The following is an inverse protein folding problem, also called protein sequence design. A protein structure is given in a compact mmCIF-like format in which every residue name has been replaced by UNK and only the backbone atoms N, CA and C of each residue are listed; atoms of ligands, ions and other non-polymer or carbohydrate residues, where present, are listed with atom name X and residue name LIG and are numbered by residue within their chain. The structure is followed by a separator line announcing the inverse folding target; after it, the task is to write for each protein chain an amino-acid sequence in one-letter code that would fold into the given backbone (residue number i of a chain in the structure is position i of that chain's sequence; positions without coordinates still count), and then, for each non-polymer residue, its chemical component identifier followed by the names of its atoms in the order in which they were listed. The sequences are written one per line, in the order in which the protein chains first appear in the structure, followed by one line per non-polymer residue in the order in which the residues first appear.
data_IF_640775394357
#
_entry.id   IF_640775394357
#
_cell.length_a   1.000
_cell.length_b   1.000
_cell.length_c   1.000
_cell.angle_alpha   90.00
_cell.angle_beta   90.00
_cell.angle_gamma   90.00
#
_symmetry.space_group_name_H-M   'P 1'
#
loop_
_entity.id
_entity.type
_entity.pdbx_description
1 polymer ?
#
# COMPACT_ATOMS: atom_id res chain seq x y z
N UNK A 1 -8.69 -34.81 76.08
CA UNK A 1 -8.88 -35.33 74.88
C UNK A 1 -8.72 -34.56 73.66
N UNK A 2 -8.57 -33.27 73.35
CA UNK A 2 -9.03 -32.72 72.13
C UNK A 2 -7.63 -32.46 71.41
N UNK A 3 -6.11 -32.14 72.26
CA UNK A 3 -5.05 -31.66 71.99
C UNK A 3 -4.39 -32.47 70.74
N UNK A 4 -4.59 -33.96 70.97
CA UNK A 4 -4.34 -35.26 69.84
C UNK A 4 -4.96 -35.10 68.78
N UNK A 5 -5.99 -34.62 68.55
CA UNK A 5 -6.72 -34.37 67.24
C UNK A 5 -6.45 -33.23 66.40
N UNK A 6 -5.92 -32.08 66.89
CA UNK A 6 -5.41 -31.18 65.75
C UNK A 6 -3.68 -31.61 65.77
N UNK A 7 -3.14 -32.37 66.06
CA UNK A 7 -1.81 -32.69 65.60
C UNK A 7 -1.76 -33.52 64.33
N UNK A 8 -2.92 -34.68 64.31
CA UNK A 8 -3.27 -35.65 62.90
C UNK A 8 -3.90 -34.82 61.75
N UNK A 9 -5.08 -34.14 62.33
CA UNK A 9 -5.67 -33.46 61.25
C UNK A 9 -3.90 -31.93 60.49
N UNK A 10 -3.69 -31.09 61.28
CA UNK A 10 -2.56 -30.47 60.53
C UNK A 10 -1.24 -31.35 60.15
N UNK A 11 -1.16 -32.68 60.18
CA UNK A 11 -0.13 -33.89 59.73
C UNK A 11 -1.07 -34.37 58.18
N UNK A 12 -2.18 -34.72 57.73
CA UNK A 12 -3.00 -34.89 56.79
C UNK A 12 -2.82 -33.88 55.68
N UNK A 13 -3.42 -32.17 56.38
CA UNK A 13 -3.35 -31.36 55.26
C UNK A 13 -1.73 -31.23 54.64
N UNK A 14 -0.77 -31.37 55.38
CA UNK A 14 0.78 -31.03 54.47
C UNK A 14 0.95 -32.03 53.45
N UNK A 15 0.05 -33.77 53.55
CA UNK A 15 0.40 -34.36 52.17
C UNK A 15 -0.11 -33.95 51.24
N UNK A 16 -1.49 -33.44 51.26
CA UNK A 16 -1.97 -32.75 50.18
C UNK A 16 -0.83 -32.21 48.94
N UNK A 17 -0.83 -32.41 47.30
CA UNK A 17 -0.53 -31.24 46.39
C UNK A 17 -0.83 -30.16 46.48
N UNK A 18 -2.41 -30.16 46.68
CA UNK A 18 -3.29 -28.95 46.52
C UNK A 18 -2.76 -27.63 47.63
N UNK A 19 -2.38 -28.25 48.90
CA UNK A 19 -1.79 -27.39 49.77
C UNK A 19 -0.49 -26.95 49.24
N UNK A 20 0.39 -27.91 48.46
CA UNK A 20 1.99 -27.59 48.64
C UNK A 20 1.60 -26.74 47.54
N UNK A 21 0.88 -26.79 46.42
CA UNK A 21 0.76 -25.53 45.08
C UNK A 21 0.05 -24.58 46.10
N UNK A 22 -0.93 -24.37 46.82
CA UNK A 22 -1.20 -23.05 47.17
C UNK A 22 0.03 -22.17 48.04
N UNK A 23 0.41 -22.98 48.99
CA UNK A 23 2.07 -22.71 49.86
C UNK A 23 2.70 -22.14 49.16
N UNK A 24 3.00 -22.39 47.88
CA UNK A 24 4.25 -22.12 46.63
C UNK A 24 3.64 -20.62 45.62
N UNK A 25 2.50 -20.75 45.59
CA UNK A 25 1.91 -19.54 45.26
C UNK A 25 2.00 -18.55 45.94
N UNK A 26 1.67 -18.25 47.37
CA UNK A 26 1.55 -17.67 48.32
C UNK A 26 3.04 -17.06 48.46
N UNK A 27 3.76 -17.73 48.60
CA UNK A 27 5.59 -17.82 48.58
C UNK A 27 5.78 -16.64 47.80
N UNK A 28 5.57 -17.38 46.71
CA UNK A 28 6.09 -16.44 45.14
C UNK A 28 5.42 -14.85 45.18
N UNK A 29 3.87 -15.00 45.80
CA UNK A 29 2.93 -13.19 45.18
C UNK A 29 3.94 -13.07 46.34
N UNK A 30 4.24 -13.16 47.86
CA UNK A 30 5.37 -12.71 49.22
C UNK A 30 6.37 -11.87 48.35
N UNK A 31 7.20 -12.87 47.35
CA UNK A 31 8.00 -12.82 47.04
C UNK A 31 7.94 -11.37 45.61
N UNK A 32 6.86 -11.28 45.08
CA UNK A 32 6.55 -10.03 43.96
C UNK A 32 6.55 -9.12 44.62
N UNK A 33 5.52 -9.33 45.67
CA UNK A 33 5.09 -8.03 46.81
C UNK A 33 6.56 -7.19 47.16
N UNK A 34 7.59 -8.37 47.34
CA UNK A 34 8.83 -7.84 48.60
C UNK A 34 9.75 -6.71 47.10
N UNK A 35 10.00 -7.81 45.85
CA UNK A 35 10.51 -7.34 44.73
C UNK A 35 9.54 -5.80 44.22
N UNK A 36 8.80 -6.07 44.29
CA UNK A 36 7.67 -4.62 43.84
C UNK A 36 7.67 -3.40 44.85
N UNK A 37 8.02 -3.88 46.31
CA UNK A 37 7.94 -2.76 47.31
C UNK A 37 9.26 -2.38 47.58
N UNK A 38 10.17 -3.69 47.13
CA UNK A 38 11.57 -3.15 47.32
C UNK A 38 12.29 -1.55 46.27
N UNK A 39 12.64 -0.98 46.39
CA UNK A 39 13.24 -0.27 45.63
C UNK A 39 14.42 -0.92 44.94
N UNK A 40 14.43 -1.53 43.96
CA UNK A 40 15.26 -2.00 43.00
C UNK A 40 15.72 -0.42 42.49
N UNK A 41 16.37 0.09 42.31
CA UNK A 41 17.46 1.17 41.41
C UNK A 41 18.25 0.57 40.46
N UNK A 42 16.97 -0.10 39.22
CA UNK A 42 17.35 -0.09 37.82
C UNK A 42 18.38 0.65 37.66
N UNK A 43 19.66 1.06 37.16
CA UNK A 43 20.14 1.57 36.98
C UNK A 43 19.85 1.79 35.14
N UNK A 44 19.17 2.38 35.11
CA UNK A 44 19.18 2.55 33.30
C UNK A 44 20.05 3.38 32.60
N UNK A 45 20.55 2.36 31.28
CA UNK A 45 21.49 3.54 30.88
C UNK A 45 21.22 4.98 29.96
N UNK A 46 22.16 5.82 30.47
CA UNK A 46 21.45 7.15 30.38
C UNK A 46 21.97 7.52 29.11
N UNK A 47 20.78 7.18 28.22
CA UNK A 47 20.88 7.76 26.54
C UNK A 47 20.90 9.36 26.55
N UNK A 48 22.35 9.64 26.31
CA UNK A 48 22.94 11.23 26.48
C UNK A 48 21.98 11.70 24.98
N UNK A 49 21.07 12.39 25.03
CA UNK A 49 20.89 13.15 23.68
C UNK A 49 21.54 13.78 23.41
N UNK A 50 22.40 13.72 22.20
CA UNK A 50 23.21 14.79 21.67
C UNK A 50 22.71 15.03 20.44
N UNK A 51 21.44 16.21 20.35
CA UNK A 51 20.62 17.20 19.84
C UNK A 51 21.87 17.54 18.93
N UNK A 52 22.08 16.98 17.89
CA UNK A 52 22.85 17.92 17.17
C UNK A 52 21.60 18.81 16.13
N UNK A 53 22.08 20.21 17.09
CA UNK A 53 21.32 21.76 16.74
C UNK A 53 21.88 21.89 15.37
N UNK A 54 21.00 21.92 14.15
CA UNK A 54 20.74 22.42 12.82
C UNK A 54 20.53 23.87 13.15
N UNK A 55 21.89 24.72 12.80
CA UNK A 55 21.93 25.90 12.57
C UNK A 55 21.60 26.16 11.05
N UNK A 56 19.99 26.50 10.73
CA UNK A 56 19.48 26.94 9.72
C UNK A 56 19.51 28.42 9.30
N UNK A 57 20.83 29.04 8.76
CA UNK A 57 20.91 30.45 8.67
C UNK A 57 20.47 30.68 7.35
N UNK A 58 19.48 31.93 6.77
CA UNK A 58 19.02 32.21 5.43
C UNK A 58 20.08 32.93 5.29
N UNK A 59 21.21 32.50 4.33
CA UNK A 59 21.62 33.27 3.54
C UNK A 59 21.29 34.39 2.43
N UNK A 60 21.11 35.31 2.21
CA UNK A 60 20.60 35.85 1.05
C UNK A 60 21.41 35.84 -0.18
N UNK A 61 20.53 35.68 -1.39
CA UNK A 61 21.64 35.09 -2.15
C UNK A 61 22.56 36.52 -2.80
N UNK A 62 23.92 36.57 -3.05
CA UNK A 62 24.85 37.33 -3.80
C UNK A 62 23.97 38.56 -4.49
N UNK A 63 23.79 39.59 -4.69
CA UNK A 63 22.91 40.51 -5.25
C UNK A 63 23.60 40.43 -6.97
N UNK A 64 23.20 39.80 -7.71
CA UNK A 64 23.85 39.76 -9.23
C UNK A 64 22.90 41.04 -9.43
N UNK A 65 24.14 41.98 -9.70
CA UNK A 65 23.91 43.18 -10.37
C UNK A 65 23.15 42.85 -11.80
N UNK A 66 22.43 43.07 -12.22
CA UNK A 66 21.46 43.18 -13.70
C UNK A 66 22.27 44.01 -14.22
N UNK A 67 23.19 43.91 -15.37
CA UNK A 67 23.65 44.38 -16.20
C UNK A 67 22.87 45.49 -16.68
N UNK A 68 23.33 46.83 -17.29
CA UNK A 68 21.60 47.68 -17.45
C UNK A 68 21.34 46.45 -19.41
N UNK A 69 20.21 46.37 -19.18
CA UNK A 69 19.64 45.55 -20.86
C UNK A 69 19.84 46.73 -21.91
N UNK A 70 20.94 46.80 -22.73
CA UNK A 70 20.81 47.09 -23.77
C UNK A 70 19.49 47.07 -24.41
N UNK A 71 19.15 48.89 -24.81
CA UNK A 71 17.84 49.18 -25.41
C UNK A 71 18.24 48.50 -26.92
N UNK A 72 18.11 47.45 -27.35
CA UNK A 72 17.47 47.17 -28.53
C UNK A 72 16.65 47.42 -29.49
N UNK A 73 16.60 48.43 -30.61
CA UNK A 73 16.30 49.28 -31.03
C UNK A 73 15.02 48.94 -31.65
N UNK A 74 14.02 50.03 -31.41
CA UNK A 74 12.53 49.28 -32.54
C UNK A 74 12.84 48.99 -34.20
N UNK A 75 12.33 48.34 -34.55
CA UNK A 75 12.65 48.04 -36.18
C UNK A 75 11.69 49.39 -36.42
N UNK A 76 12.13 49.93 -37.84
CA UNK A 76 11.07 50.23 -38.60
C UNK A 76 9.91 49.86 -38.77
N UNK A 77 8.97 50.71 -39.64
CA UNK A 77 7.73 49.92 -40.06
C UNK A 77 7.96 49.37 -40.91
N UNK A 78 7.25 48.11 -40.90
CA UNK A 78 7.15 47.22 -42.20
C UNK A 78 5.85 47.35 -42.95
N UNK A 79 6.14 47.44 -44.16
CA UNK A 79 4.46 48.25 -45.15
C UNK A 79 3.24 47.25 -44.70
N UNK A 80 2.10 47.81 -45.08
CA UNK A 80 0.71 47.66 -45.34
C UNK A 80 0.29 46.28 -46.02
N UNK A 81 0.04 45.73 -45.51
CA UNK A 81 -0.34 44.32 -47.06
C UNK A 81 -1.73 44.56 -46.72
N UNK A 82 -2.22 45.21 -48.28
CA UNK A 82 -3.70 45.85 -48.50
C UNK A 82 -4.18 44.12 -48.90
N UNK A 83 -5.46 43.57 -48.62
CA UNK A 83 -6.11 42.39 -49.33
C UNK A 83 -6.74 42.35 -50.27
N UNK A 84 -6.82 42.07 -51.74
CA UNK A 84 -7.33 42.31 -52.26
C UNK A 84 -8.69 41.35 -52.51
N UNK A 85 -9.50 41.52 -53.61
CA UNK A 85 -11.21 41.30 -53.11
C UNK A 85 -11.42 39.88 -53.96
N UNK A 86 -13.36 39.28 -53.20
CA UNK A 86 -14.33 38.63 -54.27
C UNK A 86 -15.12 40.06 -54.16
N UNK A 87 -15.83 40.16 -55.35
CA UNK A 87 -17.33 39.40 -55.14
C UNK A 87 -17.18 38.73 -56.89
N UNK A 88 -18.40 38.38 -56.69
CA UNK A 88 -19.82 38.17 -56.58
C UNK A 88 -20.12 36.23 -56.72
N UNK A 89 -21.47 35.81 -57.26
CA UNK A 89 -23.18 36.65 -56.50
C UNK A 89 -23.35 34.99 -55.66
N UNK A 90 -24.91 35.06 -55.29
CA UNK A 90 -26.14 36.02 -55.05
C UNK A 90 -26.81 35.36 -56.11
N UNK A 91 -28.48 34.89 -56.60
CA UNK A 91 -29.26 34.26 -55.43
C UNK A 91 -30.24 33.30 -56.14
N UNK A 92 -31.51 32.75 -55.88
CA UNK A 92 -31.97 32.68 -53.92
C UNK A 92 -32.10 31.76 -53.37
N UNK A 93 -33.07 30.96 -52.46
CA UNK A 93 -34.35 31.94 -52.20
C UNK A 93 -35.14 31.26 -50.65
N UNK A 94 -36.22 31.95 -50.21
CA UNK A 94 -37.02 31.52 -49.59
C UNK A 94 -37.74 29.61 -49.07
N UNK A 95 -38.20 29.21 -47.72
CA UNK A 95 -38.45 29.62 -46.23
C UNK A 95 -39.12 29.09 -45.54
N UNK A 96 -38.99 28.56 -44.57
CA UNK A 96 -39.65 28.28 -43.32
C UNK A 96 -40.07 26.14 -43.29
N UNK A 97 -40.86 26.20 -42.18
CA UNK A 97 -42.22 25.39 -41.73
C UNK A 97 -41.28 23.83 -41.38
N UNK A 98 -41.01 23.95 -39.83
CA UNK A 98 -41.67 23.00 -38.94
C UNK A 98 -42.84 22.40 -39.20
N UNK A 99 -43.63 21.32 -39.56
CA UNK A 99 -43.99 19.67 -38.63
C UNK A 99 -43.24 18.81 -39.29
N UNK A 100 -44.36 17.38 -37.92
CA UNK A 100 -44.87 17.45 -37.18
C UNK A 100 -44.58 15.63 -36.15
N UNK A 101 -45.18 15.11 -35.45
CA UNK A 101 -44.87 14.24 -34.55
C UNK A 101 -46.43 14.07 -33.88
N UNK A 102 -46.95 12.43 -33.55
CA UNK A 102 -46.22 11.44 -34.18
C UNK A 102 -47.23 10.56 -35.50
N UNK A 103 -46.91 9.33 -35.62
CA UNK A 103 -47.87 7.90 -35.05
C UNK A 103 -47.33 6.58 -35.48
N UNK A 104 -48.05 5.69 -34.61
CA UNK A 104 -47.24 4.28 -34.79
C UNK A 104 -47.99 3.50 -35.82
N UNK A 105 -47.80 2.19 -36.40
CA UNK A 105 -48.89 1.03 -35.85
C UNK A 105 -47.79 -0.01 -36.33
N UNK A 106 -48.02 -1.00 -36.00
CA UNK A 106 -47.17 -2.60 -36.19
C UNK A 106 -47.27 -3.10 -37.28
N UNK A 107 -46.90 -4.11 -37.36
CA UNK A 107 -46.83 -5.58 -37.84
C UNK A 107 -45.93 -6.27 -38.04
N UNK A 108 -45.91 -7.74 -37.13
CA UNK A 108 -45.08 -8.50 -36.87
C UNK A 108 -44.76 -9.28 -38.81
N UNK A 109 -43.60 -9.65 -38.63
CA UNK A 109 -43.50 -10.92 -39.21
C UNK A 109 -41.63 -11.48 -38.75
N UNK A 110 -41.74 -12.52 -37.65
CA UNK A 110 -40.55 -13.33 -37.73
C UNK A 110 -40.33 -14.29 -39.37
N UNK A 111 -38.77 -14.04 -39.53
CA UNK A 111 -38.76 -15.17 -40.27
C UNK A 111 -37.13 -15.68 -40.52
N UNK A 112 -36.74 -16.77 -40.39
CA UNK A 112 -35.67 -17.41 -40.14
C UNK A 112 -34.26 -17.51 -40.89
N UNK A 113 -33.30 -17.74 -41.36
CA UNK A 113 -32.64 -18.74 -41.94
C UNK A 113 -31.88 -17.68 -43.21
N UNK A 114 -30.35 -17.24 -43.62
CA UNK A 114 -29.52 -18.42 -43.12
C UNK A 114 -28.08 -17.50 -43.39
N UNK A 115 -26.94 -17.92 -42.92
CA UNK A 115 -25.76 -17.10 -42.97
C UNK A 115 -24.76 -17.52 -44.10
N UNK A 116 -24.52 -16.69 -44.52
CA UNK A 116 -23.40 -16.25 -45.26
C UNK A 116 -22.48 -15.27 -45.44
N UNK A 117 -20.70 -15.13 -45.09
CA UNK A 117 -19.93 -14.90 -45.84
C UNK A 117 -19.54 -13.67 -46.49
N UNK A 118 -19.42 -12.72 -45.66
CA UNK A 118 -18.64 -11.27 -46.12
C UNK A 118 -17.20 -10.99 -45.54
N UNK A 119 -16.28 -11.20 -46.33
CA UNK A 119 -15.31 -10.56 -46.37
C UNK A 119 -14.44 -10.32 -44.70
N UNK A 120 -12.86 -10.33 -44.72
CA UNK A 120 -12.10 -9.87 -44.00
C UNK A 120 -12.09 -8.30 -43.99
N UNK A 121 -12.56 -7.49 -42.76
CA UNK A 121 -11.92 -5.96 -43.03
C UNK A 121 -10.41 -6.24 -41.39
N UNK A 122 -9.66 -6.71 -41.75
CA UNK A 122 -8.78 -6.51 -40.85
C UNK A 122 -8.77 -5.01 -39.72
N UNK A 123 -8.90 -5.36 -38.69
CA UNK A 123 -9.67 -4.28 -37.38
C UNK A 123 -7.91 -3.90 -36.88
N UNK A 124 -7.53 -2.50 -37.95
CA UNK A 124 -6.27 -1.83 -37.28
C UNK A 124 -6.19 -1.50 -35.79
N UNK A 125 -6.02 -2.64 -34.93
CA UNK A 125 -6.15 -2.29 -33.70
C UNK A 125 -4.85 -1.21 -33.63
N UNK A 126 -5.38 -0.34 -33.06
CA UNK A 126 -4.16 1.12 -32.65
C UNK A 126 -2.85 0.64 -31.82
N UNK A 127 -2.19 0.64 -32.09
CA UNK A 127 -0.75 -0.13 -31.54
C UNK A 127 -0.57 0.57 -30.11
N UNK A 128 -1.07 0.19 -29.06
CA UNK A 128 -0.64 0.69 -28.02
C UNK A 128 0.65 0.37 -27.85
N UNK A 129 0.98 2.05 -27.56
CA UNK A 129 2.57 3.08 -27.47
C UNK A 129 2.86 1.87 -25.94
N UNK A 130 4.20 0.43 -26.73
CA UNK A 130 4.70 0.15 -25.01
C UNK A 130 5.50 0.90 -24.59
N UNK A 131 4.72 1.19 -23.01
CA UNK A 131 5.71 1.94 -22.40
C UNK A 131 6.46 1.20 -21.54
N UNK A 132 7.61 1.28 -21.79
CA UNK A 132 9.03 0.35 -21.43
C UNK A 132 9.15 0.66 -20.20
N UNK A 133 8.99 -0.26 -19.30
CA UNK A 133 9.15 -0.87 -17.89
C UNK A 133 10.44 -0.38 -17.51
N UNK A 134 10.74 0.87 -16.59
CA UNK A 134 12.08 0.91 -16.58
C UNK A 134 12.54 0.77 -14.79
N UNK A 135 13.04 -0.21 -14.77
CA UNK A 135 13.58 -0.72 -13.26
C UNK A 135 14.45 0.39 -12.61
N UNK A 136 14.10 1.21 -11.55
CA UNK A 136 15.11 2.11 -10.38
C UNK A 136 15.99 1.16 -10.04
N UNK A 137 16.77 1.31 -10.93
CA UNK A 137 18.40 0.78 -10.19
C UNK A 137 19.09 1.49 -8.87
N UNK A 138 18.35 2.78 -8.89
CA UNK A 138 18.39 3.34 -7.30
C UNK A 138 18.08 2.89 -6.07
N UNK A 139 16.75 2.21 -6.15
CA UNK A 139 15.84 1.81 -5.61
C UNK A 139 17.02 1.44 -4.09
N UNK A 140 15.82 1.80 -2.93
CA UNK A 140 16.53 1.53 -1.10
C UNK A 140 17.01 -0.07 -0.93
N UNK A 141 17.84 -0.40 -0.84
CA UNK A 141 17.99 -2.17 -0.52
C UNK A 141 17.83 -2.75 0.69
N UNK A 142 17.55 -1.75 1.64
CA UNK A 142 16.62 -1.62 2.45
C UNK A 142 15.50 -1.07 3.13
N UNK A 143 14.65 -0.94 3.28
CA UNK A 143 13.16 0.01 3.99
C UNK A 143 12.84 -0.86 4.97
N UNK A 144 13.05 -0.28 6.21
CA UNK A 144 12.02 -0.44 7.41
C UNK A 144 11.13 1.06 7.79
N UNK A 145 9.81 0.58 7.93
CA UNK A 145 9.05 1.69 8.32
C UNK A 145 7.66 1.13 9.04
N UNK A 146 7.80 1.82 10.43
CA UNK A 146 7.19 2.05 11.86
C UNK A 146 6.16 2.26 10.98
N UNK A 147 4.55 1.92 11.35
CA UNK A 147 3.54 2.71 11.42
C UNK A 147 2.47 2.48 12.50
N UNK A 148 1.77 3.27 13.20
CA UNK A 148 0.41 3.63 13.62
C UNK A 148 -0.40 2.83 12.84
N UNK A 149 -1.49 2.18 13.42
CA UNK A 149 -2.81 1.44 12.82
C UNK A 149 -3.24 2.19 13.60
N UNK A 150 -4.56 2.84 13.05
CA UNK A 150 -5.60 3.70 13.10
C UNK A 150 -6.77 3.24 12.73
N UNK A 151 -8.26 3.41 13.30
CA UNK A 151 -9.44 2.70 12.65
C UNK A 151 -9.97 4.25 12.49
N UNK A 152 -9.90 5.07 13.44
CA UNK A 152 -10.41 6.61 13.62
C UNK A 152 -9.35 7.18 12.53
N UNK A 153 -9.68 7.16 11.26
CA UNK A 153 -8.98 8.23 10.67
C UNK A 153 -9.74 9.64 10.57
N UNK A 154 -10.21 10.29 11.44
CA UNK A 154 -10.71 12.16 11.54
C UNK A 154 -9.93 12.33 13.03
N UNK A 155 -9.60 11.46 13.71
CA UNK A 155 -8.78 11.75 15.08
C UNK A 155 -7.37 12.37 14.43
N UNK A 156 -7.04 13.28 15.10
CA UNK A 156 -5.98 13.66 14.95
C UNK A 156 -4.46 12.96 14.95
N UNK A 157 -3.72 13.36 14.07
CA UNK A 157 -2.60 12.40 14.12
C UNK A 157 -1.64 11.90 15.42
N UNK A 158 -1.60 13.20 16.42
CA UNK A 158 -0.69 12.59 17.60
C UNK A 158 -1.82 12.08 18.63
N UNK A 159 -3.02 11.56 18.04
CA UNK A 159 -3.42 10.82 19.10
C UNK A 159 -2.73 9.34 19.54
N UNK A 160 -2.66 8.58 20.46
CA UNK A 160 -2.90 7.21 20.52
C UNK A 160 -3.63 6.49 19.18
N UNK A 161 -2.67 5.64 18.89
CA UNK A 161 -3.62 4.43 18.04
C UNK A 161 -3.60 3.23 18.44
N UNK A 162 -4.77 2.67 17.96
CA UNK A 162 -5.13 1.21 18.13
C UNK A 162 -3.87 -0.04 18.03
N UNK A 163 -3.28 0.25 17.24
CA UNK A 163 -1.88 -0.71 17.19
C UNK A 163 -0.93 0.14 17.16
N UNK A 164 0.18 -0.58 16.36
CA UNK A 164 1.21 -0.40 15.68
C UNK A 164 1.79 -1.65 14.58
N UNK A 165 2.14 -1.13 13.44
CA UNK A 165 2.94 -2.07 12.42
C UNK A 165 4.18 -1.95 12.29
N UNK A 166 4.73 -2.69 11.90
CA UNK A 166 6.10 -2.53 11.20
C UNK A 166 6.62 -3.58 10.21
N UNK A 167 6.73 -2.49 8.64
CA UNK A 167 7.07 -2.95 7.14
C UNK A 167 8.46 -3.29 7.06
N UNK A 168 9.00 -4.33 6.79
CA UNK A 168 10.48 -4.50 6.37
C UNK A 168 10.76 -5.01 5.04
N UNK A 169 11.40 -4.15 3.87
CA UNK A 169 11.70 -4.35 2.83
C UNK A 169 13.36 -4.55 2.89
N UNK A 170 13.77 -6.10 2.35
CA UNK A 170 15.24 -5.98 1.81
C UNK A 170 15.97 -6.67 0.89
N UNK A 171 16.30 -6.43 0.07
CA UNK A 171 17.21 -6.95 -0.77
C UNK A 171 18.05 -7.70 -0.18
N UNK A 172 18.79 -8.95 -0.78
CA UNK A 172 19.75 -9.73 -0.20
C UNK A 172 21.03 -9.77 -0.68
N UNK A 173 22.19 -10.01 -0.10
CA UNK A 173 23.21 -9.49 -0.88
C UNK A 173 24.07 -9.71 -1.94
N UNK A 174 23.22 -10.99 -2.80
CA UNK A 174 23.04 -11.08 -4.16
C UNK A 174 22.89 -9.79 -5.22
N UNK A 175 21.93 -9.29 -4.29
CA UNK A 175 21.22 -8.36 -5.40
C UNK A 175 19.89 -8.48 -6.33
N UNK A 176 19.89 -9.67 -5.98
CA UNK A 176 18.77 -11.14 -6.88
C UNK A 176 17.60 -11.55 -6.19
N UNK A 177 17.82 -11.41 -4.82
CA UNK A 177 16.64 -12.11 -4.50
C UNK A 177 16.12 -10.85 -3.31
N UNK A 178 14.57 -10.75 -2.62
CA UNK A 178 14.13 -9.88 -1.92
C UNK A 178 13.52 -10.55 -0.87
N UNK A 179 13.31 -10.06 0.42
CA UNK A 179 12.42 -10.05 1.59
C UNK A 179 11.45 -9.12 1.83
N UNK A 180 10.08 -9.45 2.29
CA UNK A 180 9.43 -8.72 2.72
C UNK A 180 8.76 -9.00 3.46
N UNK A 181 8.23 -8.25 4.93
CA UNK A 181 7.73 -8.70 6.36
C UNK A 181 6.71 -7.55 6.57
N UNK A 182 5.45 -7.92 6.93
CA UNK A 182 4.96 -7.12 7.89
C UNK A 182 4.60 -7.88 8.96
N UNK A 183 4.54 -6.82 10.18
CA UNK A 183 3.99 -7.58 11.14
C UNK A 183 2.82 -6.25 12.00
N UNK A 184 1.89 -6.91 12.71
CA UNK A 184 0.86 -5.83 13.02
C UNK A 184 0.68 -6.28 14.48
N UNK A 185 0.49 -5.57 15.05
CA UNK A 185 0.52 -5.64 16.76
C UNK A 185 -0.87 -4.59 17.28
N UNK A 186 -1.40 -5.41 17.74
CA UNK A 186 -2.97 -4.13 18.80
C UNK A 186 -4.06 -4.75 19.06
N UNK A 187 -4.70 -4.00 19.90
CA UNK A 187 -5.54 -5.48 20.97
C UNK A 187 -6.88 -5.23 20.24
N UNK A 188 -7.54 -4.36 19.49
CA UNK A 188 -8.77 -4.53 18.73
C UNK A 188 -8.71 -4.26 17.38
N UNK A 189 -7.69 -4.88 16.97
CA UNK A 189 -7.47 -5.11 15.31
C UNK A 189 -8.11 -6.46 14.90
N UNK A 190 -8.95 -7.56 15.87
CA UNK A 190 -9.19 -8.73 15.52
C UNK A 190 -10.66 -8.56 14.04
N UNK A 191 -11.54 -7.40 14.84
CA UNK A 191 -12.81 -7.29 13.90
C UNK A 191 -12.40 -6.72 12.54
N UNK A 192 -11.33 -6.48 12.34
CA UNK A 192 -10.86 -6.20 10.92
C UNK A 192 -10.23 -7.49 9.74
N UNK A 193 -10.17 -8.28 10.58
CA UNK A 193 -9.71 -9.77 10.13
C UNK A 193 -8.37 -9.09 9.25
N UNK A 194 -7.22 -8.75 9.72
CA UNK A 194 -6.18 -8.40 9.33
C UNK A 194 -5.11 -9.63 9.12
N UNK A 195 -4.12 -9.50 8.36
CA UNK A 195 -3.13 -10.12 8.64
C UNK A 195 -2.20 -9.56 9.88
N UNK A 196 -1.94 -10.45 10.64
CA UNK A 196 -0.58 -9.95 11.86
C UNK A 196 0.39 -10.38 11.62
N UNK A 197 1.07 -11.09 10.61
CA UNK A 197 1.84 -11.11 9.95
C UNK A 197 1.79 -11.44 8.33
N UNK A 198 2.20 -10.90 7.50
CA UNK A 198 2.42 -11.42 6.60
C UNK A 198 4.08 -11.47 5.54
N UNK A 199 4.57 -12.75 5.24
CA UNK A 199 5.98 -12.59 4.36
C UNK A 199 5.95 -12.60 2.50
N UNK A 200 6.58 -11.61 2.22
CA UNK A 200 6.83 -12.45 0.72
C UNK A 200 8.43 -12.27 0.64
N UNK A 201 8.51 -13.27 -0.28
CA UNK A 201 10.03 -13.57 -1.19
C UNK A 201 10.04 -13.57 -2.23
N UNK A 202 11.12 -13.92 -2.95
CA UNK A 202 11.51 -13.74 -3.99
C UNK A 202 12.60 -13.43 -4.82
N UNK A 203 12.59 -13.01 -6.41
CA UNK A 203 13.55 -12.13 -6.76
C UNK A 203 13.10 -11.00 -7.49
N UNK A 204 13.97 -10.61 -7.66
CA UNK A 204 14.57 -8.72 -8.76
C UNK A 204 14.51 -8.99 -10.12
N UNK A 205 13.27 -9.23 -10.99
CA UNK A 205 13.56 -9.42 -12.39
C UNK A 205 13.82 -7.81 -12.77
N UNK A 206 13.56 -8.48 -14.70
CA UNK A 206 13.79 -6.74 -14.95
C UNK A 206 12.21 -5.89 -14.87
N UNK A 207 11.15 -6.84 -14.56
CA UNK A 207 10.29 -5.72 -14.21
C UNK A 207 9.84 -5.02 -12.97
N UNK A 208 10.81 -5.92 -11.74
CA UNK A 208 10.27 -5.57 -10.29
C UNK A 208 10.25 -6.74 -9.46
N UNK A 209 9.48 -6.41 -8.98
CA UNK A 209 9.90 -8.02 -7.88
C UNK A 209 8.88 -9.21 -8.21
N UNK A 210 9.42 -10.15 -8.28
CA UNK A 210 8.84 -11.79 -8.94
C UNK A 210 8.80 -12.73 -7.59
N UNK A 211 7.66 -12.90 -6.86
CA UNK A 211 7.67 -13.26 -5.66
C UNK A 211 7.01 -14.85 -5.97
N UNK A 212 8.03 -15.72 -4.67
CA UNK A 212 8.05 -17.19 -5.57
C UNK A 212 7.04 -17.80 -4.04
N UNK A 213 7.02 -17.01 -2.55
CA UNK A 213 6.19 -17.54 -1.63
C UNK A 213 6.22 -16.17 -1.07
N UNK A 214 4.57 -16.44 -0.83
CA UNK A 214 4.34 -15.35 0.04
C UNK A 214 2.99 -16.48 1.25
N UNK A 215 3.00 -15.63 2.08
CA UNK A 215 2.22 -16.21 3.70
C UNK A 215 1.40 -15.02 4.32
N UNK A 216 0.00 -15.34 4.90
CA UNK A 216 -0.47 -14.33 5.78
C UNK A 216 -0.77 -15.40 6.89
N UNK A 217 -0.98 -14.89 8.27
CA UNK A 217 -1.56 -15.31 9.15
C UNK A 217 -2.16 -14.03 9.79
N UNK A 218 -3.81 -14.39 10.15
CA UNK A 218 -4.92 -14.08 10.54
C UNK A 218 -5.20 -14.43 11.89
N UNK A 219 -4.86 -13.19 12.94
CA UNK A 219 -5.52 -13.74 14.42
C UNK A 219 -4.50 -14.60 15.10
N UNK A 220 -4.91 -14.68 16.51
CA UNK A 220 -4.45 -15.39 17.75
C UNK A 220 -4.13 -16.58 17.82
N UNK A 221 -5.10 -17.58 18.66
CA UNK A 221 -5.13 -18.53 18.88
C UNK A 221 -5.54 -19.68 17.74
N UNK A 222 -6.94 -19.29 17.16
CA UNK A 222 -7.48 -20.24 15.88
C UNK A 222 -6.61 -19.66 14.38
N UNK A 223 -5.29 -18.96 14.45
CA UNK A 223 -4.69 -18.32 12.95
C UNK A 223 -4.85 -18.81 12.13
N UNK A 224 -6.07 -18.38 11.43
CA UNK A 224 -5.86 -18.66 10.06
C UNK A 224 -4.56 -18.12 8.86
N UNK A 225 -3.79 -19.08 8.53
CA UNK A 225 -3.09 -19.40 7.96
C UNK A 225 -3.32 -19.56 5.87
N UNK A 226 -2.81 -18.35 5.32
CA UNK A 226 -2.77 -18.27 4.21
C UNK A 226 -1.67 -18.32 3.34
N UNK A 227 -1.54 -18.98 2.32
CA UNK A 227 -0.11 -19.24 1.94
C UNK A 227 -0.08 -19.43 0.01
N UNK A 228 1.04 -18.55 -0.65
CA UNK A 228 0.48 -18.88 -2.27
C UNK A 228 2.12 -18.81 -2.46
N UNK A 229 2.45 -19.88 -3.04
CA UNK A 229 3.36 -20.88 -4.52
C UNK A 229 3.86 -20.42 -5.64
N UNK A 230 4.54 -19.37 -6.10
CA UNK A 230 4.66 -19.20 -7.55
C UNK A 230 5.68 -20.07 -8.85
N UNK A 231 4.75 -21.18 -8.98
CA UNK A 231 5.93 -21.77 -9.60
C UNK A 231 6.22 -21.36 -11.56
N UNK A 232 6.85 -20.70 -11.35
CA UNK A 232 6.90 -19.40 -13.04
C UNK A 232 7.20 -20.27 -14.29
N UNK A 233 8.18 -21.07 -14.03
CA UNK A 233 8.60 -22.40 -14.99
C UNK A 233 7.44 -23.25 -15.39
N UNK A 234 6.51 -23.53 -14.40
CA UNK A 234 5.47 -24.53 -14.31
C UNK A 234 4.46 -23.83 -15.01
N UNK A 235 4.35 -22.22 -14.93
CA UNK A 235 3.05 -20.73 -15.21
C UNK A 235 2.08 -21.90 -14.16
N UNK A 236 2.31 -22.01 -12.70
CA UNK A 236 1.21 -22.06 -11.87
C UNK A 236 1.36 -21.40 -10.71
N UNK A 237 -0.11 -20.87 -9.76
CA UNK A 237 0.11 -20.50 -8.75
C UNK A 237 -0.72 -21.73 -7.85
N UNK A 238 -0.05 -22.29 -6.98
CA UNK A 238 -0.56 -22.56 -5.53
C UNK A 238 -1.01 -22.04 -4.63
N UNK A 239 -2.46 -22.13 -4.47
CA UNK A 239 -2.77 -21.63 -2.87
C UNK A 239 -3.24 -22.05 -2.05
N UNK A 240 -3.20 -22.19 -0.89
CA UNK A 240 -3.06 -22.81 0.08
C UNK A 240 -3.96 -22.40 1.90
N UNK A 241 -4.77 -22.75 2.15
CA UNK A 241 -5.42 -22.49 3.93
C UNK A 241 -5.31 -23.55 4.29
N UNK A 242 -5.87 -23.41 5.50
CA UNK A 242 -6.90 -24.78 6.53
C UNK A 242 -7.69 -25.57 5.94
N UNK A 243 -8.50 -24.93 4.89
CA UNK A 243 -9.68 -25.09 4.43
C UNK A 243 -9.79 -25.68 2.91
N UNK A 244 -8.72 -24.96 1.74
CA UNK A 244 -8.21 -25.37 1.17
C UNK A 244 -7.33 -25.35 0.28
N UNK A 245 -7.34 -26.03 -1.05
CA UNK A 245 -6.03 -26.39 -1.73
C UNK A 245 -6.65 -25.76 -3.31
N UNK A 246 -5.96 -24.67 -3.80
CA UNK A 246 -6.37 -24.51 -4.96
C UNK A 246 -5.07 -24.35 -5.88
N UNK A 247 -5.09 -24.86 -7.34
CA UNK A 247 -3.95 -24.60 -8.31
C UNK A 247 -4.52 -23.70 -9.50
N UNK A 248 -4.11 -22.43 -9.95
CA UNK A 248 -4.73 -21.66 -10.80
C UNK A 248 -3.37 -21.25 -11.33
N UNK A 249 -3.49 -20.94 -13.06
CA UNK A 249 -2.19 -20.46 -14.30
C UNK A 249 -2.37 -18.86 -13.13
N UNK A 250 -0.45 -19.20 -13.58
CA UNK A 250 -0.15 -18.06 -13.01
C UNK A 250 0.50 -17.18 -14.40
N UNK A 251 -0.11 -16.07 -14.13
CA UNK A 251 -0.22 -14.73 -15.59
C UNK A 251 1.32 -14.26 -15.06
N UNK A 252 2.32 -13.64 -16.12
CA UNK A 252 3.43 -12.79 -16.01
C UNK A 252 3.20 -11.66 -14.91
N UNK A 253 3.77 -11.37 -14.19
CA UNK A 253 3.90 -10.16 -13.45
C UNK A 253 2.79 -10.48 -11.98
N UNK A 254 2.33 -11.38 -11.69
CA UNK A 254 1.02 -11.37 -10.93
C UNK A 254 2.15 -11.50 -9.64
N UNK A 255 1.89 -10.58 -8.62
CA UNK A 255 1.94 -10.20 -7.41
C UNK A 255 0.81 -10.57 -5.90
N UNK A 256 1.51 -10.79 -5.13
CA UNK A 256 1.01 -10.76 -3.84
C UNK A 256 0.74 -9.64 -3.20
N UNK A 257 -0.18 -9.55 -2.07
CA UNK A 257 -0.26 -8.15 -1.70
C UNK A 257 0.28 -7.46 -1.29
N UNK A 258 1.55 -7.90 0.03
CA UNK A 258 2.62 -7.22 0.14
C UNK A 258 3.80 -6.24 -1.00
N UNK A 259 4.07 -7.39 -1.69
CA UNK A 259 5.33 -7.33 -2.98
C UNK A 259 4.49 -6.36 -3.81
N UNK A 260 3.31 -6.23 -4.07
CA UNK A 260 2.33 -5.05 -5.02
C UNK A 260 2.15 -3.35 -4.57
N UNK A 261 2.31 -3.57 -3.20
CA UNK A 261 2.70 -2.74 -2.23
C UNK A 261 4.23 -1.52 -2.58
N UNK A 262 5.23 -2.44 -2.37
CA UNK A 262 6.62 -1.97 -2.73
C UNK A 262 7.13 -2.25 -3.88
N UNK A 263 6.45 -2.74 -4.47
CA UNK A 263 6.93 -2.45 -6.00
C UNK A 263 6.79 -1.30 -6.76
N UNK A 264 6.16 -0.10 -6.42
CA UNK A 264 6.21 1.18 -6.73
C UNK A 264 7.22 1.88 -6.69
N UNK A 265 8.17 1.64 -5.81
CA UNK A 265 9.39 1.82 -5.25
C UNK A 265 10.53 1.39 -6.58
N UNK A 266 10.32 0.11 -7.31
CA UNK A 266 11.51 -0.27 -8.24
C UNK A 266 10.69 0.08 -9.66
N UNK A 267 9.50 0.10 -9.60
CA UNK A 267 8.85 0.60 -10.74
C UNK A 267 7.70 1.48 -10.49
N UNK A 268 7.82 2.93 -11.00
CA UNK A 268 6.83 4.15 -10.78
C UNK A 268 5.66 3.56 -11.50
N UNK A 269 4.85 4.25 -10.53
CA UNK A 269 3.13 3.94 -11.17
C UNK A 269 2.69 4.36 -12.52
N UNK A 270 2.09 4.19 -13.48
CA UNK A 270 1.87 4.52 -15.01
C UNK A 270 0.22 5.32 -14.28
N UNK A 271 -0.18 6.18 -15.03
CA UNK A 271 -1.75 6.63 -14.86
C UNK A 271 -2.69 5.04 -14.50
N UNK A 272 -2.14 4.21 -15.27
CA UNK A 272 -3.15 3.11 -15.19
C UNK A 272 -1.99 1.97 -14.82
N UNK A 273 -2.10 1.23 -13.55
CA UNK A 273 -0.76 0.05 -12.95
C UNK A 273 -1.98 -1.04 -12.53
N UNK A 274 -1.59 -2.09 -13.35
CA UNK A 274 -2.95 -3.11 -13.58
C UNK A 274 -2.07 -4.58 -12.90
N UNK A 275 -2.24 -5.27 -11.90
CA UNK A 275 -1.80 -6.14 -11.31
C UNK A 275 -2.84 -7.76 -11.46
N UNK A 276 -2.44 -8.55 -11.26
CA UNK A 276 -3.24 -9.79 -11.09
C UNK A 276 -2.42 -9.94 -9.77
N UNK A 277 -3.58 -9.72 -8.61
CA UNK A 277 -2.70 -9.95 -6.65
C UNK A 277 -3.31 -10.83 -6.27
N UNK A 278 -2.34 -12.02 -5.72
CA UNK A 278 -3.19 -12.82 -4.73
C UNK A 278 -3.29 -12.61 -3.08
N UNK A 279 -4.19 -12.62 -2.19
CA UNK A 279 -4.00 -12.51 -0.67
C UNK A 279 -3.63 -14.01 0.03
N UNK A 280 -3.30 -15.13 -0.96
CA UNK A 280 -3.01 -16.49 -0.19
C UNK A 280 -4.09 -17.19 -0.46
N UNK A 281 -5.53 -16.50 -0.97
CA UNK A 281 -6.83 -17.25 -0.86
C UNK A 281 -7.24 -17.69 -1.98
N UNK A 282 -7.17 -16.53 -3.00
CA UNK A 282 -7.96 -15.80 -4.28
C UNK A 282 -6.81 -14.81 -5.12
N UNK A 283 -6.92 -14.87 -6.25
CA UNK A 283 -6.33 -13.94 -7.14
C UNK A 283 -7.78 -12.35 -7.64
N UNK A 284 -7.21 -11.67 -7.61
CA UNK A 284 -8.25 -10.34 -7.99
C UNK A 284 -7.09 -9.79 -9.13
N UNK A 285 -8.00 -8.74 -10.06
CA UNK A 285 -7.40 -7.99 -10.68
C UNK A 285 -7.36 -6.51 -10.16
N UNK A 286 -6.28 -5.65 -9.76
CA UNK A 286 -6.36 -4.57 -9.42
C UNK A 286 -5.76 -3.49 -10.23
N UNK A 287 -7.01 -2.53 -10.73
CA UNK A 287 -5.98 -1.42 -10.89
C UNK A 287 -6.10 -0.24 -10.53
N UNK A 288 -4.83 -0.16 -10.30
CA UNK A 288 -4.55 1.14 -9.50
C UNK A 288 -4.66 2.04 -10.48
N UNK A 289 -4.83 3.59 -10.34
CA UNK A 289 -4.66 4.63 -10.71
C UNK A 289 -4.61 6.07 -9.85
N UNK A 290 -3.47 6.74 -10.56
CA UNK A 290 -2.68 7.74 -9.67
C UNK A 290 -3.96 8.61 -9.51
N UNK A 291 -4.33 9.33 -8.40
CA UNK A 291 -5.37 9.93 -7.84
C UNK A 291 -4.78 11.78 -8.01
N UNK A 292 -3.47 12.14 -7.25
CA UNK A 292 -2.72 13.03 -7.68
C UNK A 292 -1.54 12.98 -7.04
N UNK A 293 -0.93 14.10 -6.87
CA UNK A 293 -0.08 14.77 -5.88
C UNK A 293 -0.77 15.44 -4.39
N UNK A 294 -0.32 14.83 -3.05
CA UNK A 294 -0.95 15.25 -1.60
C UNK A 294 0.21 15.42 -0.83
N UNK A 295 -0.09 15.71 0.61
CA UNK A 295 0.32 16.08 1.46
C UNK A 295 0.05 15.20 2.80
N UNK A 296 0.76 14.31 2.84
CA UNK A 296 0.58 13.12 3.98
C UNK A 296 1.06 13.94 4.99
N UNK A 297 -0.52 14.18 6.21
CA UNK A 297 0.74 14.49 7.52
C UNK A 297 0.72 13.21 8.49
N UNK A 298 2.03 13.48 9.25
CA UNK A 298 2.45 11.86 9.73
C UNK A 298 2.97 12.69 10.74
N UNK A 299 3.67 11.53 11.86
CA UNK A 299 4.51 12.22 12.89
C UNK A 299 5.90 12.01 12.93
N UNK A 300 6.26 12.04 11.27
CA UNK A 300 7.81 12.47 10.80
C UNK A 300 7.13 14.37 10.26
N UNK A 301 6.14 14.70 10.14
CA UNK A 301 6.22 15.95 10.14
C UNK A 301 4.63 15.79 8.73
N UNK A 302 5.14 16.93 7.87
CA UNK A 302 4.51 16.49 6.26
C UNK A 302 5.40 16.24 5.13
N UNK A 303 4.80 15.46 4.47
CA UNK A 303 5.33 14.49 3.58
C UNK A 303 4.79 14.78 2.14
N UNK A 304 5.56 15.03 1.09
CA UNK A 304 4.92 14.97 -0.05
C UNK A 304 4.68 13.13 -1.05
N UNK A 305 3.29 13.30 -1.14
CA UNK A 305 3.23 11.69 -1.50
C UNK A 305 2.28 11.76 -3.10
N UNK A 306 2.35 10.57 -3.58
CA UNK A 306 1.62 10.25 -4.74
C UNK A 306 0.32 9.66 -4.44
N UNK A 307 -0.26 9.57 -4.30
CA UNK A 307 -1.85 9.12 -4.17
C UNK A 307 -2.34 8.08 -4.92
N UNK A 308 -2.45 6.91 -4.81
CA UNK A 308 -2.61 5.65 -5.80
C UNK A 308 -4.04 5.42 -4.88
N UNK A 309 -5.35 5.09 -5.78
CA UNK A 309 -6.44 4.61 -5.47
C UNK A 309 -6.62 3.10 -6.71
N UNK A 310 -7.00 2.19 -5.83
CA UNK A 310 -7.56 0.87 -6.42
C UNK A 310 -9.05 1.19 -6.68
N UNK A 311 -8.82 1.41 -7.94
CA UNK A 311 -10.21 1.22 -9.29
C UNK A 311 -11.37 0.27 -8.94
N UNK A 312 -12.36 0.01 -8.04
CA UNK A 312 -13.57 -1.09 -7.88
C UNK A 312 -14.92 -0.07 -7.91
N UNK A 313 -15.67 -1.11 -7.96
CA UNK A 313 -17.03 -0.61 -8.11
C UNK A 313 -17.90 -0.02 -6.55
N UNK A 314 -18.71 0.53 -6.83
CA UNK A 314 -19.44 1.25 -5.44
C UNK A 314 -19.86 0.25 -3.86
N UNK A 315 -19.56 0.08 -3.29
CA UNK A 315 -19.84 -0.80 -2.33
C UNK A 315 -18.67 -2.17 -2.23
N UNK A 316 -17.75 -2.13 -3.11
CA UNK A 316 -16.73 -2.66 -2.75
C UNK A 316 -15.34 -2.47 -2.53
N UNK A 317 -14.89 -3.30 -2.17
CA UNK A 317 -13.70 -3.35 -1.09
C UNK A 317 -12.39 -2.50 -1.57
N UNK A 318 -11.66 -0.82 -1.06
CA UNK A 318 -10.96 -0.29 -1.53
C UNK A 318 -10.41 -0.37 -1.42
N UNK A 319 -8.89 -0.31 -1.46
CA UNK A 319 -7.52 0.08 -1.00
C UNK A 319 -6.75 1.75 -1.69
N UNK A 320 -5.85 2.62 -1.26
CA UNK A 320 -5.35 3.87 -1.27
C UNK A 320 -3.47 3.48 -0.39
N UNK A 321 -2.98 4.33 -1.56
CA UNK A 321 -1.74 3.61 -1.16
C UNK A 321 -0.93 5.21 -1.49
N UNK A 322 -0.51 6.00 -0.20
CA UNK A 322 0.66 7.11 -0.47
C UNK A 322 1.61 6.73 -0.47
N UNK A 323 2.05 7.21 -1.72
CA UNK A 323 4.03 6.78 -1.98
C UNK A 323 5.08 8.12 -1.66
N UNK A 324 5.85 8.02 -0.73
CA UNK A 324 6.55 9.36 -0.26
C UNK A 324 7.23 9.63 -1.74
N UNK A 325 7.65 10.94 -2.65
CA UNK A 325 8.33 11.33 -3.65
C UNK A 325 9.66 11.21 -2.81
N UNK A 326 9.59 12.43 -1.55
CA UNK A 326 11.10 12.09 -1.02
C UNK A 326 11.76 10.81 -0.61
N UNK A 327 10.91 9.83 -0.46
CA UNK A 327 12.09 8.77 -0.20
C UNK A 327 11.45 7.86 -1.07
N UNK A 328 11.31 7.64 -2.76
CA UNK A 328 11.63 6.86 -3.88
C UNK A 328 9.96 6.08 -4.32
N UNK A 329 9.12 6.63 -3.43
CA UNK A 329 7.58 6.53 -3.36
C UNK A 329 8.34 5.32 -2.22
N UNK A 330 8.29 4.75 -1.27
CA UNK A 330 8.38 4.03 -0.65
C UNK A 330 6.52 4.58 0.18
N UNK A 331 5.36 3.10 0.56
CA UNK A 331 4.12 3.66 1.26
C UNK A 331 4.57 4.07 2.43
N UNK A 332 4.14 5.24 2.48
CA UNK A 332 4.18 5.63 3.94
C UNK A 332 3.00 6.47 4.70
N UNK A 333 1.10 5.75 3.80
CA UNK A 333 0.64 5.87 4.33
C UNK A 333 -0.57 4.55 3.58
N UNK A 334 -1.03 3.54 4.26
CA UNK A 334 -2.04 2.55 3.34
C UNK A 334 -3.42 2.56 3.84
N UNK A 335 -4.26 2.91 3.50
CA UNK A 335 -5.41 2.94 3.96
C UNK A 335 -6.59 2.03 3.38
N UNK A 336 -7.10 0.67 3.95
CA UNK A 336 -8.27 0.07 3.37
C UNK A 336 -9.29 0.10 4.10
N UNK A 337 -11.06 0.27 3.30
CA UNK A 337 -11.91 -0.40 3.25
C UNK A 337 -12.60 -0.98 3.19
N UNK A 338 -13.40 -1.99 3.68
CA UNK A 338 -14.05 -2.98 3.66
C UNK A 338 -15.32 -2.79 3.39
N UNK A 339 -16.08 -4.01 2.55
CA UNK A 339 -17.15 -3.89 1.86
C UNK A 339 -18.29 -3.32 3.21
N UNK A 340 -17.91 -3.56 4.35
CA UNK A 340 -19.15 -2.94 5.50
C UNK A 340 -18.81 -1.37 5.92
N UNK A 341 -17.72 -1.00 5.33
CA UNK A 341 -17.62 0.50 5.94
C UNK A 341 -16.46 0.83 6.64
N UNK A 342 -15.64 -0.53 7.32
CA UNK A 342 -14.93 -0.26 8.01
C UNK A 342 -13.62 0.09 7.56
N UNK A 343 -12.69 0.98 8.23
CA UNK A 343 -11.65 1.51 7.38
C UNK A 343 -10.39 0.83 8.61
N UNK A 344 -9.41 0.72 7.99
CA UNK A 344 -8.31 0.84 8.69
C UNK A 344 -6.81 1.43 8.00
N UNK A 345 -5.99 2.55 8.61
CA UNK A 345 -4.92 2.93 8.23
C UNK A 345 -3.87 3.03 8.52
N UNK A 346 -3.05 2.10 8.00
CA UNK A 346 -1.26 2.43 8.62
C UNK A 346 -0.74 3.78 7.82
N UNK A 347 0.01 4.69 8.98
CA UNK A 347 0.41 5.85 8.99
C UNK A 347 2.02 6.14 9.64
N UNK A 348 2.96 6.22 8.89
CA UNK A 348 3.69 6.13 8.92
C UNK A 348 4.26 7.07 9.88
N UNK A 349 5.44 6.53 11.41
CA UNK A 349 5.90 7.13 12.11
C UNK A 349 7.23 7.18 12.35
N UNK A 350 8.17 6.10 11.88
CA UNK A 350 9.43 6.53 11.11
C UNK A 350 9.54 5.25 9.96
N UNK A 351 10.73 6.01 9.12
CA UNK A 351 11.40 5.46 8.07
C UNK A 351 12.54 5.48 7.95
N UNK A 352 13.16 4.80 8.09
CA UNK A 352 14.74 4.11 8.06
C UNK A 352 15.42 3.15 6.84
N UNK A 353 16.17 4.04 5.95
CA UNK A 353 17.18 3.17 4.74
C UNK A 353 18.47 3.42 4.68
N UNK A 354 19.11 2.05 4.13
CA UNK A 354 20.29 1.88 3.33
C UNK A 354 20.18 2.39 2.38
N UNK A 355 20.64 3.73 2.21
CA UNK A 355 21.34 4.11 0.75
C UNK A 355 22.46 3.27 0.18
N UNK A 356 22.28 3.20 -0.74
CA UNK A 356 23.07 2.29 -1.61
C UNK A 356 24.54 3.17 -1.67
N UNK A 357 25.44 2.74 -1.41
CA UNK A 357 26.44 3.49 -0.87
C UNK A 357 27.22 4.62 -2.64
N UNK A 358 27.16 5.60 -2.56
CA UNK A 358 27.64 6.58 -3.37
C UNK A 358 26.78 7.17 -4.70
N UNK A 359 26.59 7.78 -4.68
CA UNK A 359 26.38 8.81 -6.01
C UNK A 359 27.00 9.99 -5.45
N UNK A 360 28.08 10.44 -5.98
CA UNK A 360 29.14 11.83 -6.42
C UNK A 360 28.79 12.12 -7.75
#
# INVERSE_FOLDING_TARGET
MWIKFFQVASKALRQDASYKRFALALVFSLLLHIVLIGKFNFNLPNFNNNRHVIEARLVLPKAVLLQPVRQEQAPEPVAEHVPEPMPPEVTPEITESTPEVPVAINSNAVSETNPSEIADVPLAVPATKNVEITLNRKAYKYVETEFDVRTDIAANVDSNPEGRAKILYKLLSNNEQYQLKSEIEGQDLAPLALPNLQTSDGYLSKIGLEPQHYLAKIGGNNNKTLNAEFEWEGSKLSLHSAQSEQKLDLIDGTQDLLSAMYQFMLVAPQQKSRFNITNGEQIDDYDFSIVGEEIAATKMGNLNTMHLLRRVAEGEEKTELWLALDYQLVPVKIRKTAKDGKVYELLATSINTEQPANLQ
#
